data_IF_519374251791
#
_entry.id   IF_519374251791
#
_cell.length_a   1.000
_cell.length_b   1.000
_cell.length_c   1.000
_cell.angle_alpha   90.00
_cell.angle_beta   90.00
_cell.angle_gamma   90.00
#
_symmetry.space_group_name_H-M   'P 1'
#
loop_
_entity.id
_entity.type
_entity.pdbx_description
1 polymer ?
#
# COMPACT_ATOMS: atom_id res chain seq x y z
N UNK A 1 -23.58 61.25 25.14
CA UNK A 1 -24.03 60.58 23.48
C UNK A 1 -23.11 59.72 23.11
N UNK A 2 -23.39 58.09 23.26
CA UNK A 2 -21.74 57.33 23.06
C UNK A 2 -22.60 57.00 21.29
N UNK A 3 -21.26 56.96 20.96
CA UNK A 3 -21.15 56.49 19.16
C UNK A 3 -21.49 55.03 19.34
N UNK A 4 -22.37 54.18 18.60
CA UNK A 4 -22.09 52.57 18.44
C UNK A 4 -21.83 52.21 17.07
N UNK A 5 -21.05 51.78 17.58
CA UNK A 5 -19.51 50.85 16.61
C UNK A 5 -20.88 49.46 16.49
N UNK A 6 -21.43 49.14 15.48
CA UNK A 6 -21.20 47.58 14.81
C UNK A 6 -20.59 47.21 14.64
N UNK A 7 -20.42 46.29 15.47
CA UNK A 7 -19.47 45.07 14.94
C UNK A 7 -20.03 44.28 13.81
N UNK A 8 -19.24 44.86 12.68
CA UNK A 8 -19.28 43.72 11.77
C UNK A 8 -18.15 42.28 11.56
N UNK A 9 -18.83 41.36 12.27
CA UNK A 9 -18.32 39.81 11.80
C UNK A 9 -18.09 39.58 10.98
N UNK A 10 -17.00 39.58 9.89
CA UNK A 10 -16.64 38.77 8.84
C UNK A 10 -16.51 37.33 9.14
N UNK A 11 -17.50 36.37 8.81
CA UNK A 11 -16.75 35.16 9.14
C UNK A 11 -16.41 34.69 8.15
N UNK A 12 -14.90 34.40 7.32
CA UNK A 12 -14.44 34.11 6.68
C UNK A 12 -14.65 32.52 6.63
N UNK A 13 -15.11 32.10 5.40
CA UNK A 13 -15.12 30.95 4.84
C UNK A 13 -13.88 30.21 4.41
N UNK A 14 -13.25 29.98 5.74
CA UNK A 14 -12.26 28.53 5.15
C UNK A 14 -12.51 27.55 4.31
N UNK A 15 -12.10 27.40 2.85
CA UNK A 15 -12.56 26.22 2.10
C UNK A 15 -11.18 25.38 2.66
N UNK A 16 -12.24 24.00 3.66
CA UNK A 16 -11.50 22.77 3.93
C UNK A 16 -10.66 22.17 2.50
N UNK A 17 -10.15 23.07 2.22
CA UNK A 17 -9.06 21.79 0.91
C UNK A 17 -8.61 20.67 1.90
N UNK A 18 -9.43 19.76 2.17
CA UNK A 18 -9.03 18.36 2.60
C UNK A 18 -8.60 17.79 1.57
N UNK A 19 -7.78 17.92 0.94
CA UNK A 19 -6.72 16.72 0.53
C UNK A 19 -6.53 15.68 0.90
N UNK A 20 -7.09 14.34 0.56
CA UNK A 20 -7.08 13.39 0.86
C UNK A 20 -5.10 12.95 0.95
N UNK A 21 -4.62 12.81 1.99
CA UNK A 21 -3.53 12.13 2.08
C UNK A 21 -3.46 11.12 1.63
N UNK A 22 -3.03 10.93 0.50
CA UNK A 22 -2.44 9.60 -0.31
C UNK A 22 -1.21 9.12 0.62
N UNK A 23 -1.51 8.68 1.26
CA UNK A 23 -0.07 7.42 1.71
C UNK A 23 0.97 7.14 0.46
N UNK A 24 2.21 7.64 0.64
CA UNK A 24 3.10 7.19 -0.41
C UNK A 24 3.24 6.02 -0.53
N UNK A 25 3.14 5.25 -1.23
CA UNK A 25 3.53 3.70 -1.76
C UNK A 25 5.33 3.73 -1.99
N UNK A 26 5.91 3.06 -0.77
CA UNK A 26 7.31 2.59 -0.79
C UNK A 26 7.68 1.06 -1.51
N UNK A 27 8.56 0.81 -1.70
CA UNK A 27 8.77 -0.57 -2.13
C UNK A 27 9.96 -0.84 -1.44
N UNK A 28 10.18 -2.08 -0.27
CA UNK A 28 11.10 -2.76 0.35
C UNK A 28 11.22 -4.18 -0.17
N UNK A 29 12.94 -4.41 -0.27
CA UNK A 29 13.14 -5.87 -0.80
C UNK A 29 12.76 -6.84 0.14
N UNK A 30 11.70 -8.15 -0.31
CA UNK A 30 11.57 -9.00 1.12
C UNK A 30 12.13 -9.72 1.42
N UNK A 31 13.40 -10.10 0.72
CA UNK A 31 14.51 -11.41 1.00
C UNK A 31 13.63 -12.80 1.56
N UNK A 32 12.52 -12.91 1.25
CA UNK A 32 11.78 -14.31 1.48
C UNK A 32 10.62 -14.16 2.82
N UNK A 33 10.63 -12.79 3.06
CA UNK A 33 9.77 -12.49 4.25
C UNK A 33 8.28 -12.31 3.56
N UNK A 34 7.07 -12.13 4.53
CA UNK A 34 5.89 -12.01 3.87
C UNK A 34 5.93 -10.57 3.49
N UNK A 35 5.24 -10.03 2.73
CA UNK A 35 5.03 -8.45 2.74
C UNK A 35 4.18 -7.75 4.20
N UNK A 36 3.65 -8.85 4.91
CA UNK A 36 2.81 -8.07 6.40
C UNK A 36 3.91 -7.75 6.80
N UNK A 37 4.90 -9.08 7.07
CA UNK A 37 6.57 -8.52 7.94
C UNK A 37 7.12 -7.94 7.66
N UNK A 38 7.34 -7.20 6.06
CA UNK A 38 8.30 -6.38 5.47
C UNK A 38 7.94 -5.23 5.63
N UNK A 39 6.59 -4.76 6.03
CA UNK A 39 5.66 -2.79 5.88
C UNK A 39 5.61 -3.19 7.51
N UNK A 40 5.09 -4.44 8.64
CA UNK A 40 5.57 -3.95 9.62
C UNK A 40 6.57 -4.22 10.60
N UNK A 41 7.93 -4.36 9.76
CA UNK A 41 8.98 -4.04 10.00
C UNK A 41 9.47 -2.50 10.21
N UNK A 42 8.87 -2.03 8.87
CA UNK A 42 8.75 -0.64 8.76
C UNK A 42 8.04 0.35 9.27
N UNK A 43 7.12 0.02 10.02
CA UNK A 43 5.99 0.64 10.42
C UNK A 43 5.28 0.97 9.69
N UNK A 44 4.69 0.54 8.98
CA UNK A 44 3.80 1.05 7.72
C UNK A 44 2.65 -0.72 7.49
N UNK A 45 1.84 -0.37 6.98
CA UNK A 45 1.09 -1.25 6.64
C UNK A 45 1.03 -2.14 5.27
N UNK A 46 1.11 -3.04 4.62
CA UNK A 46 1.04 -3.93 3.64
C UNK A 46 -0.13 -3.27 2.39
N UNK A 47 0.03 -2.58 1.37
CA UNK A 47 -0.72 -2.62 0.11
C UNK A 47 -1.48 -3.71 0.07
N UNK A 48 -2.99 -4.01 0.33
CA UNK A 48 -3.94 -5.03 0.25
C UNK A 48 -4.66 -4.65 -0.84
N UNK A 49 -5.18 -6.26 -1.81
CA UNK A 49 -5.92 -5.82 -3.27
C UNK A 49 -7.23 -6.74 -2.45
N UNK A 50 -7.60 -7.05 -1.21
CA UNK A 50 -8.28 -7.46 -0.59
C UNK A 50 -7.96 -9.20 -0.35
N UNK A 51 -9.26 -10.19 0.26
CA UNK A 51 -8.90 -10.93 1.11
C UNK A 51 -9.21 -12.46 0.07
N UNK A 52 -8.04 -13.47 0.50
CA UNK A 52 -8.42 -14.99 -0.02
C UNK A 52 -9.84 -15.14 0.40
N UNK A 53 -10.64 -15.67 -0.01
CA UNK A 53 -11.88 -16.03 0.37
C UNK A 53 -12.29 -15.63 0.98
N UNK A 54 -13.38 -15.89 2.55
CA UNK A 54 -13.87 -15.16 3.55
C UNK A 54 -12.69 -14.93 4.77
N UNK A 55 -11.43 -15.38 4.56
CA UNK A 55 -10.40 -15.00 5.55
C UNK A 55 -9.55 -14.05 5.90
N UNK A 56 -9.07 -14.20 6.88
CA UNK A 56 -7.97 -12.96 7.59
C UNK A 56 -7.09 -13.28 6.83
N UNK A 57 -7.05 -14.17 5.50
CA UNK A 57 -5.65 -13.87 4.84
C UNK A 57 -5.40 -13.00 3.77
N UNK A 58 -4.95 -11.76 3.64
CA UNK A 58 -4.95 -10.79 2.76
C UNK A 58 -4.25 -11.13 1.63
N UNK A 59 -4.28 -10.89 0.21
CA UNK A 59 -3.62 -10.41 -0.88
C UNK A 59 -2.65 -9.37 -0.59
N UNK A 60 -1.51 -9.21 -0.74
CA UNK A 60 -0.68 -7.79 -0.50
C UNK A 60 0.26 -7.83 -2.00
N UNK A 61 -0.10 -6.40 -2.39
CA UNK A 61 0.71 -6.18 -3.73
C UNK A 61 2.51 -6.70 -3.57
N UNK A 62 3.34 -6.90 -4.14
CA UNK A 62 4.66 -6.97 -4.36
C UNK A 62 4.63 -6.80 -5.86
N UNK A 63 6.18 -6.92 -5.82
CA UNK A 63 6.38 -7.17 -7.56
C UNK A 63 8.34 -7.59 -7.72
N UNK A 64 8.36 -8.63 -8.67
CA UNK A 64 9.31 -9.49 -9.43
C UNK A 64 9.68 -9.09 -10.60
N UNK A 65 11.37 -9.27 -10.32
CA UNK A 65 12.27 -9.49 -12.23
C UNK A 65 12.36 -10.14 -12.15
N UNK A 66 11.16 -11.05 -12.75
CA UNK A 66 11.05 -12.74 -13.26
C UNK A 66 12.05 -12.45 -14.28
N UNK A 67 13.61 -13.27 -14.57
CA UNK A 67 14.12 -13.79 -15.83
C UNK A 67 15.05 -12.31 -16.28
N UNK A 68 14.75 -10.83 -15.39
CA UNK A 68 15.43 -9.95 -15.62
C UNK A 68 14.90 -8.87 -16.52
N UNK A 69 13.53 -9.47 -17.30
CA UNK A 69 12.56 -8.80 -17.93
C UNK A 69 11.88 -7.40 -17.44
N UNK A 70 12.41 -6.74 -16.48
CA UNK A 70 11.53 -5.60 -15.98
C UNK A 70 10.88 -6.15 -14.87
N UNK A 71 10.40 -5.26 -13.91
CA UNK A 71 9.81 -5.52 -12.34
C UNK A 71 7.75 -5.38 -12.78
N UNK A 72 7.56 -6.86 -12.58
CA UNK A 72 5.79 -7.17 -12.85
C UNK A 72 5.21 -7.11 -11.44
N UNK A 73 3.83 -6.86 -11.31
CA UNK A 73 3.05 -6.58 -10.18
C UNK A 73 2.40 -8.31 -10.19
N UNK A 74 2.19 -8.41 -8.82
CA UNK A 74 2.06 -10.11 -8.42
C UNK A 74 1.66 -9.89 -6.84
N UNK A 75 1.16 -10.98 -6.24
CA UNK A 75 0.68 -10.89 -5.02
C UNK A 75 1.39 -12.12 -3.81
N UNK A 76 1.42 -11.42 -2.87
CA UNK A 76 2.11 -12.51 -1.75
C UNK A 76 0.68 -12.53 -1.08
N UNK A 77 0.99 -13.54 -0.55
CA UNK A 77 -0.14 -14.22 0.58
C UNK A 77 0.00 -15.06 1.57
N UNK A 78 -0.54 -14.93 2.75
CA UNK A 78 -0.24 -15.39 4.32
C UNK A 78 -1.36 -16.53 4.17
N UNK A 79 -1.43 -17.47 5.58
CA UNK A 79 0.23 -17.92 5.22
C UNK A 79 0.89 -18.96 4.18
N UNK A 80 0.36 -19.27 3.23
CA UNK A 80 0.47 -20.37 1.51
C UNK A 80 1.23 -19.14 1.24
N UNK A 81 1.89 -19.13 0.96
CA UNK A 81 3.27 -18.48 -0.14
C UNK A 81 3.82 -17.39 0.11
N UNK A 82 3.48 -17.02 1.93
CA UNK A 82 4.20 -15.75 2.25
C UNK A 82 5.54 -15.90 2.29
N UNK A 83 6.95 -16.52 1.51
CA UNK A 83 7.46 -16.55 1.17
C UNK A 83 8.33 -16.16 -0.18
N UNK A 84 6.92 -15.75 -1.13
CA UNK A 84 7.39 -15.66 -2.31
C UNK A 84 6.29 -14.58 -2.78
N UNK A 85 6.25 -14.12 -3.89
CA UNK A 85 5.89 -13.20 -5.00
C UNK A 85 5.05 -14.24 -6.05
N UNK A 86 3.76 -14.33 -6.28
CA UNK A 86 3.34 -14.86 -7.35
C UNK A 86 3.30 -13.71 -8.63
N UNK A 87 3.50 -14.10 -9.34
CA UNK A 87 3.78 -13.20 -10.54
C UNK A 87 3.51 -14.14 -11.84
N UNK A 88 2.74 -13.14 -13.27
CA UNK A 88 2.12 -13.38 -14.33
C UNK A 88 3.75 -13.48 -15.43
N UNK A 89 3.82 -15.03 -15.54
CA UNK A 89 4.88 -14.72 -16.36
C UNK A 89 4.78 -16.14 -17.67
N UNK A 90 5.08 -15.98 -19.08
CA UNK A 90 4.83 -16.75 -19.75
C UNK A 90 3.42 -17.79 -19.82
N UNK A 91 2.11 -17.01 -19.90
CA UNK A 91 1.08 -17.37 -19.46
C UNK A 91 0.68 -18.38 -18.16
N UNK A 92 1.70 -18.35 -17.23
CA UNK A 92 0.80 -18.71 -15.88
C UNK A 92 1.35 -17.88 -15.28
N UNK A 93 0.52 -18.33 -14.05
CA UNK A 93 1.63 -17.74 -12.41
C UNK A 93 2.89 -18.34 -11.89
N UNK A 94 3.91 -17.68 -11.97
CA UNK A 94 5.36 -18.48 -11.71
C UNK A 94 5.45 -17.66 -9.96
N UNK A 95 6.21 -18.37 -9.12
CA UNK A 95 6.37 -17.83 -8.14
C UNK A 95 8.07 -17.33 -8.09
N UNK A 96 8.52 -16.11 -7.65
CA UNK A 96 9.27 -15.51 -7.14
C UNK A 96 9.50 -15.19 -5.78
N UNK A 97 11.27 -15.68 -6.07
CA UNK A 97 11.72 -15.31 -4.60
C UNK A 97 12.38 -14.47 -4.25
N UNK A 98 12.94 -13.82 -5.14
CA UNK A 98 13.06 -12.11 -5.37
C UNK A 98 12.20 -11.24 -5.56
N UNK A 99 12.37 -10.18 -4.52
CA UNK A 99 11.08 -10.06 -4.94
C UNK A 99 10.96 -8.47 -3.71
N UNK A 100 9.75 -7.20 -4.13
CA UNK A 100 9.60 -6.53 -2.79
C UNK A 100 8.34 -5.98 -2.92
N UNK A 101 8.20 -5.23 -1.61
CA UNK A 101 6.67 -5.42 -1.17
C UNK A 101 6.29 -3.83 -1.55
N UNK A 102 5.05 -3.64 -1.35
CA UNK A 102 4.78 -2.54 -1.51
C UNK A 102 3.54 -2.10 -0.17
N UNK A 103 4.14 -0.95 0.55
CA UNK A 103 4.30 -0.55 1.84
C UNK A 103 3.38 1.10 1.77
N UNK A 104 2.71 1.72 3.03
CA UNK A 104 2.01 2.60 2.38
C UNK A 104 1.86 3.15 4.32
#
# INVERSE_FOLDING_TARGET
MRVQLALAAALAALPLLGGAASADVVWHPANGQSCRDVCGMKKMEPVSTGAWKNSQNLFYVCAANQNGEGWRPGFNLTPSWANVCMVPYGKQEVRASSYSCACQ
#
